data_IF_623954734137
#
_entry.id   IF_623954734137
#
_cell.length_a   1.000
_cell.length_b   1.000
_cell.length_c   1.000
_cell.angle_alpha   90.00
_cell.angle_beta   90.00
_cell.angle_gamma   90.00
#
_symmetry.space_group_name_H-M   'P 1'
#
loop_
_entity.id
_entity.type
_entity.pdbx_description
1 polymer ?
#
# COMPACT_ATOMS: atom_id res chain seq x y z
N UNK A 1 -2.66 13.18 17.65
CA UNK A 1 -3.08 11.96 18.00
C UNK A 1 -4.12 12.02 17.33
N UNK A 2 -4.65 10.74 16.44
CA UNK A 2 -5.41 10.99 16.16
C UNK A 2 -6.67 9.33 15.84
N UNK A 3 -7.79 9.34 15.94
CA UNK A 3 -8.41 7.74 16.17
C UNK A 3 -8.61 6.86 14.69
N UNK A 4 -7.69 5.98 14.34
CA UNK A 4 -7.68 5.92 13.15
C UNK A 4 -7.76 4.26 12.87
N UNK A 5 -8.61 3.97 12.09
CA UNK A 5 -9.30 2.25 11.84
C UNK A 5 -8.15 1.98 10.76
N UNK A 6 -7.42 0.66 10.87
CA UNK A 6 -6.64 0.26 9.95
C UNK A 6 -7.60 -1.18 9.19
N UNK A 7 -7.63 -1.52 8.03
CA UNK A 7 -8.65 -3.02 7.39
C UNK A 7 -7.77 -3.31 6.26
N UNK A 8 -7.11 -4.60 6.58
CA UNK A 8 -6.14 -5.17 6.01
C UNK A 8 -4.83 -5.16 6.38
N UNK A 9 -4.57 -6.41 7.63
CA UNK A 9 -3.38 -6.86 7.97
C UNK A 9 -2.73 -7.59 6.99
N UNK A 10 -1.89 -7.58 5.59
CA UNK A 10 -1.37 -8.11 4.81
C UNK A 10 -0.18 -7.64 5.33
N UNK A 11 0.99 -8.05 3.91
CA UNK A 11 2.37 -8.01 4.41
C UNK A 11 3.03 -6.36 4.57
N UNK A 12 1.66 -5.54 4.03
CA UNK A 12 1.92 -4.15 3.73
C UNK A 12 0.93 -3.72 5.03
N UNK A 13 0.08 -4.08 5.06
CA UNK A 13 -0.93 -3.51 6.11
C UNK A 13 -0.27 -3.57 7.74
N UNK A 14 -0.30 -4.61 7.93
CA UNK A 14 0.50 -4.84 8.86
C UNK A 14 1.48 -3.82 9.55
N UNK A 15 2.72 -4.07 9.24
CA UNK A 15 3.47 -3.18 9.91
C UNK A 15 3.14 -1.32 9.35
N UNK A 16 2.38 -1.10 8.42
CA UNK A 16 2.13 0.58 8.53
C UNK A 16 0.55 0.57 9.09
N UNK A 17 -0.03 0.20 9.86
CA UNK A 17 -0.61 0.02 10.65
C UNK A 17 0.36 -0.13 12.36
N UNK A 18 1.53 -0.69 12.31
CA UNK A 18 2.33 -0.99 13.74
C UNK A 18 2.66 0.74 13.58
N UNK A 19 3.47 0.74 12.71
CA UNK A 19 4.13 2.50 12.64
C UNK A 19 3.20 3.37 13.05
N UNK A 20 1.71 3.59 12.94
CA UNK A 20 0.60 4.64 13.27
C UNK A 20 0.72 4.08 14.74
N UNK A 21 0.40 2.87 15.23
CA UNK A 21 0.75 2.96 16.81
C UNK A 21 1.85 3.32 17.23
N UNK A 22 2.73 2.91 16.80
CA UNK A 22 4.36 3.73 17.36
C UNK A 22 4.69 5.20 17.09
N UNK A 23 3.72 5.74 16.93
CA UNK A 23 3.77 7.65 16.52
C UNK A 23 2.51 7.94 17.21
N UNK A 24 1.90 6.75 18.16
CA UNK A 24 1.21 7.83 19.32
C UNK A 24 -0.64 6.95 19.06
N UNK A 25 -0.78 6.99 17.67
CA UNK A 25 -2.12 6.90 17.19
C UNK A 25 -2.85 6.36 17.81
N UNK A 26 -4.21 6.18 17.91
CA UNK A 26 -5.17 5.05 18.60
C UNK A 26 -5.87 3.88 17.38
N UNK A 27 -5.10 3.14 17.18
CA UNK A 27 -5.48 1.95 16.11
C UNK A 27 -6.12 1.21 16.78
N UNK A 28 -7.36 0.92 15.22
CA UNK A 28 -7.84 0.06 15.83
C UNK A 28 -8.10 -0.91 14.21
N UNK A 29 -7.72 -2.38 14.40
CA UNK A 29 -7.33 -3.07 13.21
C UNK A 29 -8.85 -3.78 12.94
N UNK A 30 -8.83 -3.97 11.70
CA UNK A 30 -9.79 -5.33 11.41
C UNK A 30 -9.04 -6.05 10.17
N UNK A 31 -8.94 -7.14 9.88
CA UNK A 31 -8.62 -8.36 9.22
C UNK A 31 -9.62 -9.56 8.91
N UNK A 32 -10.08 -9.75 7.94
CA UNK A 32 -11.02 -11.30 7.48
C UNK A 32 -10.54 -12.09 8.23
N UNK A 33 -8.93 -12.28 8.39
CA UNK A 33 -8.56 -14.06 9.86
C UNK A 33 -8.29 -12.46 11.00
N UNK A 34 -9.53 -12.96 11.62
CA UNK A 34 -9.62 -12.38 13.31
C UNK A 34 -8.21 -12.48 13.83
N UNK A 35 -7.61 -13.84 13.68
CA UNK A 35 -6.09 -14.65 14.58
C UNK A 35 -4.92 -13.11 14.20
N UNK A 36 -5.25 -12.79 13.19
CA UNK A 36 -3.86 -11.86 12.50
C UNK A 36 -4.09 -10.73 13.16
N UNK A 37 -5.25 -10.16 13.23
CA UNK A 37 -5.77 -8.74 14.20
C UNK A 37 -5.66 -9.05 15.34
N UNK A 38 -5.96 -10.38 16.28
CA UNK A 38 -5.03 -10.72 17.54
C UNK A 38 -3.68 -10.10 17.53
N UNK A 39 -3.07 -11.18 16.63
CA UNK A 39 -1.84 -11.49 17.13
C UNK A 39 -1.17 -9.52 16.44
N UNK A 40 -1.41 -9.04 15.92
CA UNK A 40 -1.87 -7.05 15.35
C UNK A 40 -1.31 -6.70 16.92
N UNK A 41 -2.64 -6.88 17.80
CA UNK A 41 -2.79 -5.86 18.96
C UNK A 41 -2.14 -6.25 20.00
N UNK A 42 -2.07 -7.83 19.83
CA UNK A 42 -0.68 -8.22 21.23
C UNK A 42 0.76 -7.90 21.09
N UNK A 43 0.84 -7.23 19.74
CA UNK A 43 2.21 -6.65 19.60
C UNK A 43 2.26 -5.52 19.62
N UNK A 44 1.40 -4.93 18.99
CA UNK A 44 1.55 -3.11 19.48
C UNK A 44 0.60 -2.63 19.66
N UNK A 45 -0.59 -3.00 20.75
CA UNK A 45 -1.44 -2.41 21.41
C UNK A 45 -2.88 -2.16 20.66
N UNK A 46 -3.61 -1.44 20.99
CA UNK A 46 -4.96 -0.63 20.48
C UNK A 46 -5.81 -2.11 20.32
N UNK A 47 -6.82 -1.61 19.80
CA UNK A 47 -7.97 -2.49 19.24
C UNK A 47 -8.24 -2.98 17.81
N UNK A 48 -8.99 -4.39 17.62
CA UNK A 48 -9.38 -5.29 16.71
C UNK A 48 -10.92 -5.21 16.94
N UNK A 49 -11.67 -5.37 16.01
CA UNK A 49 -12.88 -5.42 15.09
C UNK A 49 -12.98 -6.08 14.54
N UNK A 50 -14.83 -6.66 14.61
CA UNK A 50 -14.74 -7.77 13.81
C UNK A 50 -15.67 -7.43 12.44
N UNK A 51 -15.80 -6.05 12.30
CA UNK A 51 -16.34 -5.41 10.89
C UNK A 51 -15.56 -4.59 10.47
N UNK A 52 -15.28 -4.08 8.89
CA UNK A 52 -15.13 -2.80 8.62
C UNK A 52 -15.51 -1.54 9.39
N UNK A 53 -16.82 -1.69 9.49
CA UNK A 53 -17.92 -1.04 9.83
C UNK A 53 -17.57 -0.69 11.31
N UNK A 54 -17.57 -1.54 12.02
CA UNK A 54 -17.01 -1.21 13.77
C UNK A 54 -15.56 -0.73 13.91
N UNK A 55 -14.60 -1.37 12.72
CA UNK A 55 -13.29 -1.05 13.11
C UNK A 55 -13.16 0.88 12.60
N UNK A 56 -14.19 1.15 11.70
CA UNK A 56 -14.45 2.54 11.46
C UNK A 56 -15.34 3.59 12.59
N UNK A 57 -16.08 2.81 13.09
CA UNK A 57 -16.37 3.62 13.90
C UNK A 57 -16.00 4.65 14.94
N UNK A 58 -16.09 5.62 15.05
CA UNK A 58 -15.45 6.89 15.83
C UNK A 58 -13.73 7.09 14.95
N UNK A 59 -13.70 6.62 14.30
CA UNK A 59 -12.29 7.04 13.49
C UNK A 59 -12.36 8.03 12.87
N UNK A 60 -11.39 8.91 12.96
CA UNK A 60 -10.95 10.30 12.17
C UNK A 60 -10.48 9.88 10.55
N UNK A 61 -9.75 8.80 10.76
CA UNK A 61 -9.27 8.50 9.04
C UNK A 61 -9.27 6.78 9.13
N UNK A 62 -9.77 6.09 8.10
CA UNK A 62 -9.69 4.87 8.22
C UNK A 62 -8.60 4.63 6.53
N UNK A 63 -7.61 3.75 6.85
CA UNK A 63 -6.75 3.47 6.26
C UNK A 63 -7.05 1.71 6.00
N UNK A 64 -7.08 1.43 4.62
CA UNK A 64 -6.86 0.22 3.86
C UNK A 64 -6.04 -0.27 3.32
N UNK A 65 -5.15 -1.64 3.00
CA UNK A 65 -4.81 -2.36 2.44
C UNK A 65 -5.19 -3.83 2.17
N UNK A 66 -5.80 -3.56 0.83
CA UNK A 66 -6.68 -5.14 0.76
C UNK A 66 -5.99 -5.81 -0.67
N UNK A 67 -6.72 -6.77 -1.37
CA UNK A 67 -6.30 -7.68 -2.48
C UNK A 67 -6.79 -6.86 -3.94
N UNK A 68 -7.32 -6.63 -3.72
CA UNK A 68 -8.56 -5.91 -5.46
C UNK A 68 -9.56 -5.28 -5.05
N UNK A 69 -10.28 -5.02 -5.95
CA UNK A 69 -11.09 -4.52 -6.44
C UNK A 69 -12.56 -4.61 -5.78
N UNK A 70 -12.90 -5.84 -5.77
CA UNK A 70 -13.66 -7.15 -5.28
C UNK A 70 -13.11 -6.53 -3.49
N UNK A 71 -12.22 -6.91 -3.17
CA UNK A 71 -12.26 -6.77 -1.98
C UNK A 71 -12.28 -5.37 -1.40
N UNK A 72 -11.94 -4.24 -1.99
CA UNK A 72 -11.94 -2.95 -1.59
C UNK A 72 -13.63 -2.75 -1.43
N UNK A 73 -14.09 -3.07 -2.50
CA UNK A 73 -15.87 -2.69 -2.14
C UNK A 73 -16.28 -3.54 -1.38
N UNK A 74 -15.95 -4.89 -0.94
CA UNK A 74 -16.15 -5.58 0.08
C UNK A 74 -16.08 -5.16 1.72
N UNK A 75 -15.16 -4.24 1.99
CA UNK A 75 -14.56 -3.51 2.94
C UNK A 75 -15.48 -2.19 2.90
N UNK A 76 -15.64 -1.64 1.93
CA UNK A 76 -15.99 -0.18 1.95
C UNK A 76 -17.65 -0.28 1.99
N UNK A 77 -18.37 -1.01 1.14
CA UNK A 77 -19.85 -0.91 1.07
C UNK A 77 -20.61 -1.96 1.44
N UNK A 78 -21.86 -1.72 1.58
CA UNK A 78 -22.93 -3.08 2.66
C UNK A 78 -22.69 -2.53 3.88
N UNK A 79 -24.05 -3.42 4.65
CA UNK A 79 -24.23 -3.05 5.73
C UNK A 79 -22.85 -3.02 7.26
N UNK A 80 -22.23 -3.66 6.53
CA UNK A 80 -20.85 -3.84 7.74
C UNK A 80 -19.23 -3.02 6.80
N UNK A 81 -19.73 -2.68 5.37
CA UNK A 81 -18.35 -2.24 5.04
C UNK A 81 -18.21 -0.78 5.80
N UNK A 82 -17.45 -0.01 6.10
CA UNK A 82 -16.48 1.19 6.59
C UNK A 82 -17.17 2.33 6.51
N UNK A 83 -17.59 3.01 5.49
CA UNK A 83 -18.32 3.67 5.22
C UNK A 83 -20.25 3.28 5.88
N UNK A 84 -20.62 2.80 6.27
CA UNK A 84 -21.73 2.40 6.93
C UNK A 84 -21.21 3.05 8.91
N UNK A 85 -20.14 3.03 9.13
CA UNK A 85 -19.58 3.26 10.38
C UNK A 85 -18.92 4.64 10.74
N UNK A 86 -18.52 5.19 9.07
CA UNK A 86 -18.01 6.72 9.36
C UNK A 86 -18.53 7.14 9.41
N UNK A 87 -17.78 8.68 10.55
CA UNK A 87 -18.47 9.93 10.60
C UNK A 87 -18.30 10.76 9.25
N UNK A 88 -19.16 11.78 9.24
CA UNK A 88 -19.27 12.84 8.45
C UNK A 88 -18.00 13.38 8.70
N UNK A 89 -17.26 14.17 7.29
CA UNK A 89 -15.97 14.45 7.43
C UNK A 89 -14.71 13.71 8.20
N UNK A 90 -14.72 12.35 8.47
CA UNK A 90 -13.53 11.83 8.41
C UNK A 90 -13.20 11.34 6.86
N UNK A 91 -12.06 10.99 6.72
CA UNK A 91 -11.55 10.42 5.82
C UNK A 91 -11.20 8.98 5.67
N UNK A 92 -11.39 8.20 4.19
CA UNK A 92 -10.96 6.75 4.16
C UNK A 92 -9.91 6.91 3.13
N UNK A 93 -8.81 6.23 3.08
CA UNK A 93 -7.10 6.19 2.29
C UNK A 93 -6.90 4.77 2.20
N UNK A 94 -6.82 4.37 0.63
CA UNK A 94 -7.08 3.64 0.09
C UNK A 94 -5.60 3.59 -0.50
N UNK A 95 -5.10 2.44 0.13
CA UNK A 95 -3.42 1.70 -0.06
C UNK A 95 -3.03 1.01 -0.85
N UNK A 96 -4.37 0.28 -1.38
CA UNK A 96 -4.88 -1.01 -2.09
C UNK A 96 -4.30 -0.65 -3.69
N UNK A 97 -3.77 -1.46 -4.23
CA UNK A 97 -3.46 -1.21 -6.14
C UNK A 97 -4.67 -1.92 -6.63
N UNK A 98 -5.23 -1.10 -6.73
CA UNK A 98 -6.61 -1.22 -7.67
C UNK A 98 -6.71 -0.76 -8.55
N UNK A 99 -8.00 -0.74 -9.70
CA UNK A 99 -8.31 -0.10 -10.78
C UNK A 99 -8.89 1.51 -10.33
N UNK A 100 -8.80 2.23 -11.06
CA UNK A 100 -8.79 3.52 -11.18
C UNK A 100 -10.50 3.90 -11.45
N UNK A 101 -10.77 2.99 -12.06
CA UNK A 101 -12.14 2.59 -11.76
C UNK A 101 -13.28 2.37 -10.67
N UNK A 102 -12.51 1.69 -10.10
CA UNK A 102 -13.03 1.43 -8.43
C UNK A 102 -13.08 2.35 -7.90
N UNK A 103 -11.84 2.96 -7.81
CA UNK A 103 -11.41 4.08 -6.64
C UNK A 103 -12.23 5.29 -7.19
N UNK A 104 -13.14 6.00 -8.24
CA UNK A 104 -13.55 6.79 -8.49
C UNK A 104 -14.89 6.61 -8.35
N UNK A 105 -15.15 5.30 -8.44
CA UNK A 105 -16.33 4.40 -7.65
C UNK A 105 -17.18 4.70 -6.20
N UNK A 106 -15.39 4.14 -5.28
CA UNK A 106 -15.35 4.31 -3.94
C UNK A 106 -15.34 6.15 -3.41
N UNK A 107 -14.88 6.75 -3.96
CA UNK A 107 -14.87 7.61 -4.26
C UNK A 107 -16.40 8.70 -4.08
N UNK A 108 -16.92 8.22 -5.16
CA UNK A 108 -18.79 8.85 -5.13
C UNK A 108 -19.22 8.39 -3.85
N UNK A 109 -18.89 7.00 -3.83
CA UNK A 109 -19.98 6.31 -2.90
C UNK A 109 -19.61 7.27 -1.26
N UNK A 110 -18.17 7.45 -0.88
CA UNK A 110 -17.76 8.46 -0.09
C UNK A 110 -18.59 9.47 -0.18
N UNK A 111 -18.20 10.15 -0.98
CA UNK A 111 -19.22 11.50 -1.20
C UNK A 111 -20.17 11.67 -0.47
N UNK A 112 -21.21 10.76 -0.87
CA UNK A 112 -22.74 10.48 -0.79
C UNK A 112 -22.72 10.68 1.02
N UNK A 113 -22.27 10.26 1.28
CA UNK A 113 -22.07 9.97 2.90
C UNK A 113 -21.29 11.39 3.55
N UNK A 114 -20.94 12.38 2.74
CA UNK A 114 -19.84 13.36 3.72
C UNK A 114 -18.66 13.20 4.49
N UNK A 115 -17.79 11.33 3.80
CA UNK A 115 -16.83 10.92 4.00
C UNK A 115 -15.69 11.56 2.78
N UNK A 116 -14.64 11.58 3.62
CA UNK A 116 -13.28 12.08 2.15
C UNK A 116 -12.58 10.33 1.66
N UNK A 117 -12.12 10.63 0.29
CA UNK A 117 -11.51 9.37 -0.50
C UNK A 117 -10.77 9.93 -0.99
N UNK A 118 -9.29 9.28 -0.41
CA UNK A 118 -8.19 9.64 -0.83
C UNK A 118 -7.28 8.40 -1.52
N UNK A 119 -7.14 7.91 -2.85
CA UNK A 119 -6.60 6.96 -2.97
C UNK A 119 -4.84 7.03 -2.90
N UNK A 120 -4.25 6.07 -2.52
CA UNK A 120 -2.82 6.23 -1.64
C UNK A 120 -2.23 4.90 -2.15
N UNK A 121 -1.93 4.18 -3.09
CA UNK A 121 -1.33 3.60 -3.64
C UNK A 121 0.12 3.49 -4.06
N UNK A 122 0.78 2.40 -2.84
CA UNK A 122 2.31 2.62 -2.30
C UNK A 122 3.53 1.52 -3.41
N UNK A 123 4.55 2.42 -3.38
CA UNK A 123 5.68 1.61 -4.10
C UNK A 123 6.76 1.18 -2.44
N UNK A 124 7.76 0.70 -2.86
CA UNK A 124 8.75 0.20 -1.65
C UNK A 124 9.01 -1.71 -1.42
N UNK A 125 7.76 -2.18 -1.13
CA UNK A 125 7.25 -3.61 -1.10
C UNK A 125 7.03 -3.74 0.14
N UNK A 126 7.39 -5.09 0.69
CA UNK A 126 7.10 -5.32 2.28
C UNK A 126 8.62 -4.70 3.04
N UNK A 127 9.75 -4.93 2.43
CA UNK A 127 10.81 -4.02 3.23
C UNK A 127 10.58 -2.32 3.62
N UNK A 128 9.72 -1.90 2.42
CA UNK A 128 9.67 -0.46 2.36
C UNK A 128 8.42 0.07 3.90
N UNK A 129 7.59 -1.13 3.61
CA UNK A 129 6.38 -1.11 4.50
C UNK A 129 7.00 -1.04 6.05
N UNK A 130 7.74 -1.93 6.07
CA UNK A 130 8.69 -2.69 7.68
C UNK A 130 9.82 -1.32 8.18
N UNK A 131 10.25 -0.59 6.70
CA UNK A 131 11.20 0.08 7.73
C UNK A 131 10.69 1.76 7.43
N UNK A 132 9.11 1.66 7.40
CA UNK A 132 8.41 3.03 7.22
C UNK A 132 8.64 3.91 5.87
N UNK A 133 9.57 3.01 5.01
CA UNK A 133 10.02 3.86 4.22
C UNK A 133 9.15 4.08 2.82
N UNK A 134 7.99 3.86 2.53
CA UNK A 134 7.30 3.85 1.31
C UNK A 134 7.27 5.29 0.69
N UNK A 135 7.25 4.87 -0.65
CA UNK A 135 6.40 6.17 -1.42
C UNK A 135 4.97 5.87 -1.79
N UNK A 136 3.97 7.02 -1.19
CA UNK A 136 3.04 7.18 -1.45
C UNK A 136 2.55 8.04 -2.93
N UNK A 137 1.61 7.06 -3.94
CA UNK A 137 1.36 8.09 -4.41
C UNK A 137 -0.36 8.49 -4.68
N UNK A 138 -0.93 9.40 -4.32
CA UNK A 138 -1.97 9.97 -3.67
C UNK A 138 -2.76 10.91 -4.84
N UNK A 139 -4.42 10.43 -4.96
CA UNK A 139 -5.11 10.69 -5.75
C UNK A 139 -6.42 11.68 -4.90
N UNK A 140 -7.01 12.52 -5.13
CA UNK A 140 -8.34 13.22 -3.95
C UNK A 140 -8.29 14.94 -4.00
N UNK A 141 -9.30 15.15 -3.33
CA UNK A 141 -9.27 16.63 -2.92
C UNK A 141 -8.27 16.97 -2.08
N UNK A 142 -8.19 18.01 -2.29
CA UNK A 142 -6.67 18.81 -1.57
C UNK A 142 -6.65 18.63 -0.13
N UNK A 143 -7.94 19.38 0.39
CA UNK A 143 -8.31 19.19 1.78
C UNK A 143 -8.07 18.14 2.22
N UNK A 144 -8.62 16.85 1.66
CA UNK A 144 -8.88 15.84 2.43
C UNK A 144 -7.13 14.93 2.52
N UNK A 145 -6.48 14.83 1.55
CA UNK A 145 -5.03 14.66 1.15
C UNK A 145 -4.08 15.66 2.22
N UNK A 146 -4.60 16.82 2.60
CA UNK A 146 -3.81 17.68 3.27
C UNK A 146 -4.09 17.48 4.74
N UNK A 147 -5.39 16.88 5.06
CA UNK A 147 -5.54 16.17 6.36
C UNK A 147 -5.12 14.96 6.50
N UNK A 148 -4.88 14.20 5.08
CA UNK A 148 -4.12 12.94 5.60
C UNK A 148 -2.63 12.66 5.74
N UNK A 149 -2.48 13.53 4.83
CA UNK A 149 -0.61 13.39 4.34
C UNK A 149 0.26 13.01 6.26
N UNK A 150 -0.28 14.27 6.67
CA UNK A 150 0.64 13.72 8.18
C UNK A 150 0.33 12.41 8.90
N UNK A 151 -0.54 11.64 8.54
CA UNK A 151 -0.72 10.15 9.19
C UNK A 151 -0.20 9.79 8.45
N UNK A 152 -0.49 9.39 7.03
CA UNK A 152 0.71 9.15 5.82
C UNK A 152 2.44 8.97 6.34
N UNK A 153 2.53 10.06 6.68
CA UNK A 153 4.15 10.32 6.90
C UNK A 153 4.65 9.35 8.05
N UNK A 154 3.55 8.58 8.84
CA UNK A 154 4.30 7.28 9.48
C UNK A 154 4.97 6.72 9.48
N UNK A 155 4.43 6.07 8.34
CA UNK A 155 5.07 5.07 7.18
C UNK A 155 5.74 5.45 5.82
N UNK A 156 5.69 6.57 4.93
CA UNK A 156 6.57 6.67 4.06
C UNK A 156 7.44 7.93 4.04
N UNK A 157 8.28 7.77 3.13
CA UNK A 157 9.36 8.51 3.00
C UNK A 157 9.04 9.67 2.00
N UNK A 158 8.14 9.25 1.36
CA UNK A 158 7.84 10.35 0.20
C UNK A 158 6.17 10.16 0.06
N UNK A 159 5.29 11.30 0.39
CA UNK A 159 3.55 11.38 -0.41
C UNK A 159 3.73 12.40 -1.24
N UNK A 160 3.20 12.14 -2.15
CA UNK A 160 2.83 13.48 -3.13
C UNK A 160 1.33 13.41 -3.57
N UNK A 161 0.03 14.15 -3.47
CA UNK A 161 -1.10 14.52 -3.99
C UNK A 161 -0.71 14.48 -5.40
N UNK A 162 -1.00 13.87 -6.79
CA UNK A 162 -0.83 14.12 -7.90
C UNK A 162 -1.91 14.32 -8.83
N UNK A 163 -3.23 14.36 -8.31
CA UNK A 163 -4.59 15.01 -9.13
C UNK A 163 -5.77 14.65 -8.45
N UNK A 164 -6.52 14.72 -8.66
CA UNK A 164 -8.16 14.23 -8.43
C UNK A 164 -8.51 12.73 -8.48
N UNK A 165 -9.78 12.34 -7.82
CA UNK A 165 -9.35 10.52 -7.24
C UNK A 165 -9.14 9.75 -8.78
N UNK A 166 -8.28 8.63 -8.08
CA UNK A 166 -7.58 8.12 -9.59
C UNK A 166 -6.68 8.00 -9.86
N UNK A 167 -5.84 9.51 -9.74
CA UNK A 167 -4.55 9.61 -9.98
C UNK A 167 -3.74 8.91 -9.41
N UNK A 168 -3.53 8.50 -8.13
CA UNK A 168 -2.72 7.90 -7.27
C UNK A 168 -2.47 6.38 -7.90
N UNK A 169 -3.60 5.71 -8.12
CA UNK A 169 -3.66 4.54 -9.25
C UNK A 169 -2.73 4.24 -10.62
N UNK A 170 -3.00 5.67 -11.26
CA UNK A 170 -2.81 5.38 -12.75
C UNK A 170 -1.20 5.99 -12.57
N UNK A 171 -0.67 6.74 -11.44
CA UNK A 171 0.61 6.83 -11.23
C UNK A 171 1.29 5.35 -10.56
N UNK A 172 0.37 4.98 -9.69
CA UNK A 172 1.27 3.22 -9.37
C UNK A 172 0.89 2.62 -10.87
N UNK A 173 -0.02 2.65 -11.77
CA UNK A 173 0.30 1.83 -12.98
C UNK A 173 1.42 1.74 -13.65
N UNK A 174 2.04 3.64 -14.23
CA UNK A 174 3.09 3.77 -14.51
C UNK A 174 4.02 3.44 -13.69
N UNK A 175 4.24 3.24 -12.39
CA UNK A 175 5.15 2.37 -11.74
C UNK A 175 5.42 1.36 -12.32
N UNK A 176 4.04 0.29 -12.17
CA UNK A 176 4.15 -0.95 -12.46
C UNK A 176 4.26 -1.45 -14.16
N UNK A 177 4.56 -0.19 -14.84
CA UNK A 177 4.94 -0.65 -16.43
C UNK A 177 6.48 -0.41 -16.29
N UNK A 178 7.00 0.18 -15.40
CA UNK A 178 8.69 0.51 -15.50
C UNK A 178 9.22 -0.34 -14.71
N UNK A 179 8.82 -1.20 -13.57
CA UNK A 179 9.13 -2.06 -13.34
C UNK A 179 8.85 -3.69 -13.82
N UNK A 180 7.65 -3.57 -14.72
CA UNK A 180 7.69 -4.80 -15.68
C UNK A 180 8.60 -5.13 -16.51
N UNK A 181 8.62 -3.72 -17.38
CA UNK A 181 10.30 -3.73 -17.87
C UNK A 181 11.32 -3.88 -17.87
N UNK A 182 11.67 -3.12 -16.25
CA UNK A 182 13.21 -3.40 -15.92
C UNK A 182 13.43 -5.21 -15.67
N UNK A 183 12.27 -5.62 -14.95
CA UNK A 183 12.21 -6.81 -13.98
C UNK A 183 12.51 -7.62 -15.61
N UNK A 184 12.04 -7.36 -16.69
CA UNK A 184 11.90 -8.32 -17.94
C UNK A 184 13.29 -8.02 -18.53
N UNK A 185 13.62 -7.21 -18.91
CA UNK A 185 14.89 -6.58 -19.45
C UNK A 185 16.32 -7.31 -19.06
N UNK A 186 16.31 -7.16 -17.24
CA UNK A 186 17.37 -8.22 -16.44
C UNK A 186 16.90 -9.64 -16.64
N UNK A 187 15.63 -10.06 -16.63
CA UNK A 187 15.98 -11.85 -17.08
C UNK A 187 16.53 -12.14 -18.35
N UNK A 188 15.83 -11.57 -19.14
CA UNK A 188 16.36 -11.87 -20.29
C UNK A 188 17.66 -11.15 -20.46
N UNK A 189 18.67 -10.69 -19.96
CA UNK A 189 19.93 -10.33 -20.15
C UNK A 189 21.03 -10.97 -19.07
N UNK A 190 19.67 -11.94 -18.32
CA UNK A 190 21.18 -12.86 -17.45
C UNK A 190 20.25 -14.29 -18.08
N UNK A 191 19.62 -14.50 -18.42
CA UNK A 191 19.59 -15.75 -19.56
C UNK A 191 20.31 -15.46 -20.17
N UNK A 192 20.60 -14.20 -21.41
CA UNK A 192 21.42 -14.14 -22.86
C UNK A 192 23.09 -14.67 -22.15
N UNK A 193 23.38 -13.92 -20.48
CA UNK A 193 24.96 -14.15 -20.65
C UNK A 193 25.04 -15.28 -20.00
N UNK A 194 24.10 -15.99 -19.27
CA UNK A 194 24.25 -17.47 -18.69
C UNK A 194 24.46 -18.26 -20.08
N UNK A 195 24.00 -18.26 -21.52
CA UNK A 195 24.03 -18.67 -22.40
C UNK A 195 25.09 -18.62 -22.89
N UNK A 196 25.92 -17.38 -23.31
CA UNK A 196 26.89 -17.12 -23.47
C UNK A 196 28.42 -17.17 -22.48
N UNK A 197 28.35 -18.67 -21.51
CA UNK A 197 28.79 -18.68 -20.46
C UNK A 197 29.33 -18.04 -19.95
N UNK A 198 29.28 -16.50 -19.56
CA UNK A 198 29.40 -15.96 -18.46
C UNK A 198 28.64 -15.89 -17.37
N UNK A 199 29.83 -15.56 -16.06
CA UNK A 199 29.00 -15.53 -14.60
C UNK A 199 28.52 -14.16 -14.70
N UNK A 200 26.67 -14.13 -14.47
CA UNK A 200 25.82 -13.40 -14.25
C UNK A 200 25.95 -12.70 -13.28
N UNK A 201 26.79 -12.90 -12.10
CA UNK A 201 27.19 -12.06 -10.90
C UNK A 201 28.07 -11.22 -11.05
N UNK A 202 28.94 -11.73 -11.59
CA UNK A 202 30.32 -11.18 -11.83
C UNK A 202 29.63 -9.72 -13.12
N UNK A 203 28.96 -10.06 -14.26
CA UNK A 203 28.36 -9.10 -15.07
C UNK A 203 28.10 -8.49 -13.75
N UNK A 204 26.62 -8.33 -12.99
CA UNK A 204 26.04 -7.73 -12.64
C UNK A 204 27.08 -6.26 -11.37
N UNK A 205 27.69 -6.65 -11.33
CA UNK A 205 28.85 -6.08 -10.04
C UNK A 205 28.94 -5.14 -11.59
N UNK A 206 29.56 -5.11 -12.52
CA UNK A 206 30.52 -4.29 -13.22
C UNK A 206 28.78 -3.26 -13.59
N UNK A 207 27.74 -3.87 -14.48
CA UNK A 207 27.05 -2.99 -15.19
C UNK A 207 25.97 -2.25 -14.13
N UNK A 208 26.03 -2.46 -12.62
CA UNK A 208 24.80 -2.13 -12.23
C UNK A 208 25.16 -0.71 -11.82
N UNK A 209 26.99 -0.43 -11.86
CA UNK A 209 27.28 0.94 -11.61
C UNK A 209 26.96 1.93 -12.78
N UNK A 210 26.69 1.52 -13.76
CA UNK A 210 26.74 1.81 -15.48
C UNK A 210 25.43 2.55 -15.21
N UNK A 211 25.12 3.04 -16.38
CA UNK A 211 23.50 3.17 -17.13
C UNK A 211 22.44 2.36 -17.27
N UNK A 212 22.78 0.97 -17.32
CA UNK A 212 21.69 0.32 -17.13
C UNK A 212 21.18 -0.35 -15.69
N UNK A 213 21.83 0.59 -14.88
CA UNK A 213 21.71 0.23 -12.77
C UNK A 213 19.96 0.41 -13.11
N UNK A 214 19.51 -0.31 -11.84
CA UNK A 214 18.26 -0.44 -11.75
C UNK A 214 17.86 -0.80 -10.02
N UNK A 215 17.36 -0.50 -9.28
CA UNK A 215 16.77 -1.14 -8.51
C UNK A 215 16.35 -2.29 -7.99
N UNK A 216 15.75 -2.74 -9.19
CA UNK A 216 15.16 -4.09 -9.68
C UNK A 216 16.98 -4.92 -9.89
N UNK A 217 17.41 -4.66 -10.57
CA UNK A 217 18.74 -5.01 -10.80
C UNK A 217 19.95 -5.21 -9.59
N UNK A 218 20.24 -4.32 -8.18
CA UNK A 218 20.48 -4.63 -7.24
C UNK A 218 20.03 -5.33 -6.43
N UNK A 219 19.00 -5.53 -6.76
CA UNK A 219 17.79 -6.44 -5.68
C UNK A 219 17.17 -7.67 -5.94
N UNK A 220 16.72 -8.41 -7.70
CA UNK A 220 16.63 -9.21 -7.91
C UNK A 220 17.72 -10.33 -8.34
N UNK A 221 18.88 -9.65 -8.76
CA UNK A 221 19.96 -9.85 -9.88
C UNK A 221 20.13 -11.69 -9.26
N UNK A 222 20.48 -11.72 -7.92
CA UNK A 222 20.95 -13.21 -7.10
C UNK A 222 19.61 -14.13 -6.53
N UNK A 223 18.39 -13.40 -6.84
CA UNK A 223 17.39 -14.42 -6.37
C UNK A 223 16.99 -15.01 -7.86
N UNK A 224 17.24 -14.17 -8.93
CA UNK A 224 17.16 -15.06 -10.16
C UNK A 224 17.93 -15.64 -10.56
N UNK A 225 19.34 -15.46 -10.19
CA UNK A 225 20.39 -16.76 -10.49
C UNK A 225 20.13 -17.77 -9.62
N UNK A 226 19.73 -17.47 -8.52
CA UNK A 226 19.58 -18.81 -7.54
C UNK A 226 18.32 -19.99 -8.09
N UNK A 227 17.34 -19.27 -9.08
CA UNK A 227 16.52 -19.84 -9.32
C UNK A 227 15.10 -19.73 -8.06
N UNK A 228 15.01 -18.61 -7.20
CA UNK A 228 14.46 -18.86 -6.35
C UNK A 228 13.55 -17.41 -6.12
N UNK A 229 11.76 -18.08 -6.52
CA UNK A 229 11.14 -16.98 -6.82
C UNK A 229 9.60 -17.03 -5.91
N UNK A 230 9.98 -17.50 -4.71
CA UNK A 230 9.00 -18.22 -3.73
C UNK A 230 9.27 -16.48 -2.78
N UNK A 231 8.61 -15.61 -3.08
CA UNK A 231 8.57 -14.14 -2.04
C UNK A 231 7.25 -14.55 -1.46
N UNK A 232 7.20 -14.00 -0.10
CA UNK A 232 5.76 -13.49 0.36
C UNK A 232 4.69 -12.77 0.28
#
# INVERSE_FOLDING_TARGET
MAKIAFLGLGVMGYPMAGHLAAKGHRVTVYNRSAAKAASWVALHGGGAAATPREAAADAEFVMACVGNDDDLRSICTGPDGAFAGMTKGAVFVDHTTVSAKVTREMAAAAAALGVGFVDAPVSGGQAGAENGVLSVMCGGDAAQYDAAEPVIAAYARTCKRLGESGAGQIAKMMNQICIAGLVQGLSEALAFGEKAGMDGKAVIEVIASGAAGSWQMNNRHQTMLDDHFTHG
#
